data_IF_054869028679
#
_entry.id   IF_054869028679
#
_cell.length_a   1.000
_cell.length_b   1.000
_cell.length_c   1.000
_cell.angle_alpha   90.00
_cell.angle_beta   90.00
_cell.angle_gamma   90.00
#
_symmetry.space_group_name_H-M   'P 1'
#
loop_
_entity.id
_entity.type
_entity.pdbx_description
1 polymer ?
#
# COMPACT_ATOMS: atom_id res chain seq x y z
N UNK A 1 2.97 -29.75 -23.51
CA UNK A 1 3.23 -28.48 -23.57
C UNK A 1 5.07 -28.60 -23.42
N UNK A 2 5.51 -27.81 -24.22
CA UNK A 2 7.46 -27.75 -24.56
C UNK A 2 7.03 -25.99 -23.76
N UNK A 3 8.06 -26.41 -22.35
CA UNK A 3 8.37 -25.23 -21.64
C UNK A 3 9.21 -24.35 -22.56
N UNK A 4 10.37 -24.89 -22.97
CA UNK A 4 11.46 -24.22 -23.66
C UNK A 4 11.20 -23.04 -24.74
N UNK A 5 10.18 -23.72 -25.42
CA UNK A 5 9.53 -23.55 -26.64
C UNK A 5 8.59 -21.56 -26.44
N UNK A 6 8.85 -21.85 -24.95
CA UNK A 6 7.76 -20.36 -24.66
C UNK A 6 8.48 -18.52 -24.61
N UNK A 7 7.84 -17.75 -24.38
CA UNK A 7 8.44 -16.55 -23.63
C UNK A 7 9.11 -17.06 -22.13
N UNK A 8 10.01 -16.48 -21.90
CA UNK A 8 10.61 -16.15 -20.16
C UNK A 8 9.42 -16.25 -19.27
N UNK A 9 8.82 -15.41 -19.60
CA UNK A 9 7.61 -15.14 -18.12
C UNK A 9 6.75 -16.35 -18.56
N UNK A 10 6.53 -16.62 -19.50
CA UNK A 10 5.39 -18.23 -19.31
C UNK A 10 6.39 -19.05 -19.14
N UNK A 11 7.57 -19.73 -19.34
CA UNK A 11 8.48 -20.57 -18.61
C UNK A 11 8.65 -20.12 -17.07
N UNK A 12 8.53 -19.26 -16.57
CA UNK A 12 8.82 -18.55 -14.70
C UNK A 12 7.53 -19.19 -14.39
N UNK A 13 6.31 -18.85 -15.08
CA UNK A 13 4.80 -19.50 -13.89
C UNK A 13 4.53 -20.46 -14.48
N UNK A 14 4.70 -21.59 -15.56
CA UNK A 14 4.63 -23.14 -15.56
C UNK A 14 5.89 -23.81 -14.63
N UNK A 15 7.14 -23.63 -14.52
CA UNK A 15 7.84 -23.92 -13.37
C UNK A 15 7.04 -23.68 -11.99
N UNK A 16 6.77 -22.37 -11.65
CA UNK A 16 5.93 -22.52 -10.46
C UNK A 16 4.79 -23.24 -10.42
N UNK A 17 3.80 -23.21 -11.44
CA UNK A 17 2.28 -23.98 -11.20
C UNK A 17 2.86 -25.14 -11.17
N UNK A 18 4.24 -25.59 -11.81
CA UNK A 18 4.14 -27.37 -11.14
C UNK A 18 4.98 -27.45 -10.07
N UNK A 19 5.71 -26.58 -9.64
CA UNK A 19 6.48 -26.60 -7.85
C UNK A 19 5.08 -26.89 -6.86
N UNK A 20 4.02 -25.71 -7.18
CA UNK A 20 2.92 -25.30 -5.66
C UNK A 20 1.47 -26.80 -7.01
N UNK A 21 1.87 -27.54 -7.58
CA UNK A 21 0.87 -28.94 -7.90
C UNK A 21 -0.15 -28.15 -8.46
N UNK A 22 -0.20 -26.84 -9.55
CA UNK A 22 -1.24 -26.43 -9.99
C UNK A 22 -1.28 -26.82 -11.66
N UNK A 23 -2.49 -27.34 -12.14
CA UNK A 23 -3.17 -27.69 -13.23
C UNK A 23 -2.85 -26.82 -14.35
N UNK A 24 -2.81 -27.40 -15.70
CA UNK A 24 -3.53 -26.23 -16.76
C UNK A 24 -4.63 -25.88 -17.02
N UNK A 25 -5.76 -25.96 -16.16
CA UNK A 25 -7.01 -25.71 -16.03
C UNK A 25 -7.10 -24.37 -14.75
N UNK A 26 -6.22 -24.52 -14.06
CA UNK A 26 -5.60 -23.34 -12.57
C UNK A 26 -4.96 -22.03 -13.63
N UNK A 27 -4.43 -22.33 -14.39
CA UNK A 27 -3.96 -21.14 -15.11
C UNK A 27 -4.94 -20.79 -16.26
N UNK A 28 -5.28 -21.38 -17.21
CA UNK A 28 -6.36 -21.25 -18.15
C UNK A 28 -7.97 -21.41 -17.88
N UNK A 29 -8.69 -21.55 -16.78
CA UNK A 29 -9.79 -21.46 -16.63
C UNK A 29 -9.87 -19.49 -17.16
N UNK A 30 -11.26 -19.74 -16.94
CA UNK A 30 -11.45 -18.30 -18.24
C UNK A 30 -11.71 -18.61 -19.44
N UNK A 31 -11.68 -19.04 -20.24
CA UNK A 31 -11.52 -19.17 -21.88
C UNK A 31 -12.46 -19.94 -22.11
N UNK A 32 -13.22 -21.03 -21.88
CA UNK A 32 -13.74 -21.65 -21.83
C UNK A 32 -15.18 -22.26 -21.01
N UNK A 33 -15.34 -21.63 -19.80
CA UNK A 33 -15.45 -21.53 -18.79
C UNK A 33 -15.85 -20.40 -17.76
N UNK A 34 -16.63 -19.73 -17.22
CA UNK A 34 -16.57 -18.76 -16.43
C UNK A 34 -16.15 -19.22 -14.81
N UNK A 35 -14.84 -19.41 -13.92
CA UNK A 35 -14.86 -19.92 -12.76
C UNK A 35 -16.17 -19.29 -11.61
N UNK A 36 -16.16 -20.17 -10.89
CA UNK A 36 -17.25 -19.17 -9.82
C UNK A 36 -16.53 -18.55 -9.07
N UNK A 37 -17.30 -17.57 -8.49
CA UNK A 37 -16.86 -16.31 -7.82
C UNK A 37 -15.44 -17.01 -6.79
N UNK A 38 -14.58 -16.33 -6.88
CA UNK A 38 -13.17 -16.57 -6.38
C UNK A 38 -13.26 -15.74 -4.66
N UNK A 39 -12.93 -15.79 -3.61
CA UNK A 39 -13.45 -15.15 -3.04
C UNK A 39 -12.08 -15.49 -2.20
N UNK A 40 -11.60 -13.96 -1.48
CA UNK A 40 -10.37 -14.64 -0.60
C UNK A 40 -10.81 -15.05 0.87
N UNK A 41 -10.11 -15.85 0.85
CA UNK A 41 -10.26 -16.51 2.54
C UNK A 41 -10.08 -15.50 3.62
N UNK A 42 -11.22 -15.48 4.65
CA UNK A 42 -11.63 -14.74 5.49
C UNK A 42 -10.43 -14.89 6.39
N UNK A 43 -9.62 -15.90 6.55
CA UNK A 43 -8.54 -15.89 7.25
C UNK A 43 -7.47 -15.12 7.22
N UNK A 44 -7.16 -14.77 5.68
CA UNK A 44 -6.00 -14.01 5.44
C UNK A 44 -5.99 -12.49 5.80
N UNK A 45 -7.27 -12.06 6.16
CA UNK A 45 -7.22 -10.56 6.60
C UNK A 45 -6.97 -10.83 7.96
N UNK A 46 -7.62 -11.65 8.82
CA UNK A 46 -7.18 -12.07 10.59
C UNK A 46 -6.25 -12.48 10.61
N UNK A 47 -5.70 -12.77 9.42
CA UNK A 47 -4.13 -13.13 9.96
C UNK A 47 -2.91 -11.43 9.87
N UNK A 48 -3.57 -10.61 9.03
CA UNK A 48 -2.97 -9.31 9.21
C UNK A 48 -3.38 -8.59 11.09
N UNK A 49 -4.64 -8.97 11.58
CA UNK A 49 -4.50 -8.72 13.06
C UNK A 49 -3.96 -9.37 13.83
N UNK A 50 -3.22 -11.05 13.51
CA UNK A 50 -2.76 -11.57 14.43
C UNK A 50 -1.14 -11.37 14.57
N UNK A 51 -0.88 -11.05 13.58
CA UNK A 51 0.60 -10.06 13.86
C UNK A 51 0.79 -8.66 14.00
N UNK A 52 -0.61 -8.01 14.28
CA UNK A 52 0.25 -6.68 14.66
C UNK A 52 0.72 -6.58 15.88
N UNK A 53 1.87 -5.31 15.92
CA UNK A 53 2.45 -5.07 17.06
C UNK A 53 1.76 -5.25 17.97
N UNK A 54 2.21 -6.37 19.25
CA UNK A 54 1.79 -6.04 20.86
C UNK A 54 2.74 -5.00 21.44
N UNK A 55 3.41 -4.45 21.41
CA UNK A 55 4.03 -3.63 21.95
C UNK A 55 5.09 -2.62 20.67
N UNK A 56 5.50 -1.49 21.17
CA UNK A 56 6.24 -0.85 20.35
C UNK A 56 7.42 0.07 21.36
N UNK A 57 8.00 0.37 20.42
CA UNK A 57 9.35 1.41 21.05
C UNK A 57 9.41 2.92 20.75
N UNK A 58 9.60 4.16 21.44
CA UNK A 58 9.89 4.91 20.90
C UNK A 58 11.36 5.15 20.05
N UNK A 59 10.70 5.56 18.37
CA UNK A 59 11.29 5.61 17.56
C UNK A 59 11.23 4.40 16.61
N UNK A 60 10.27 3.58 17.04
CA UNK A 60 9.48 2.32 16.26
C UNK A 60 8.73 2.87 14.83
N UNK A 61 9.20 2.30 13.91
CA UNK A 61 8.36 2.30 12.90
C UNK A 61 7.13 1.65 12.77
N UNK A 62 5.76 1.89 12.26
CA UNK A 62 4.47 1.44 12.97
C UNK A 62 3.70 1.62 11.28
N UNK A 63 2.80 0.26 10.94
CA UNK A 63 1.99 0.35 9.32
C UNK A 63 0.99 0.25 10.06
N UNK A 64 -0.07 0.78 9.82
CA UNK A 64 -1.57 0.72 9.37
C UNK A 64 -1.66 -0.93 8.87
N UNK A 65 -2.40 -1.17 8.54
CA UNK A 65 -2.99 -2.23 7.39
C UNK A 65 -4.96 -2.52 7.26
N UNK A 66 -5.47 -1.49 8.09
CA UNK A 66 -6.53 -0.78 7.56
C UNK A 66 -6.87 0.62 7.91
N UNK A 67 -7.75 1.76 7.76
CA UNK A 67 -8.15 2.71 7.58
C UNK A 67 -7.68 3.22 9.38
N UNK A 68 -7.08 3.44 9.81
CA UNK A 68 -7.00 4.00 11.28
C UNK A 68 -6.94 5.20 11.87
N UNK A 69 -7.21 5.82 13.09
CA UNK A 69 -7.23 7.17 13.85
C UNK A 69 -5.79 7.53 13.98
N UNK A 70 -5.87 8.72 13.83
CA UNK A 70 -4.66 8.93 14.94
C UNK A 70 -5.64 10.18 15.93
N UNK A 71 -6.56 10.18 16.99
CA UNK A 71 -7.58 10.89 17.81
C UNK A 71 -8.90 10.95 17.00
N UNK A 72 -8.90 12.28 16.81
CA UNK A 72 -9.99 13.24 16.20
C UNK A 72 -9.29 13.71 14.76
N UNK A 73 -8.02 13.35 14.21
CA UNK A 73 -7.13 14.36 13.48
C UNK A 73 -7.32 14.01 12.54
N UNK A 74 -7.21 12.85 12.08
CA UNK A 74 -6.42 12.48 10.83
C UNK A 74 -7.22 10.96 10.65
N UNK A 75 -7.66 10.68 9.51
CA UNK A 75 -7.72 9.08 8.88
C UNK A 75 -6.66 8.56 8.60
N UNK A 76 -5.50 7.55 8.97
CA UNK A 76 -4.40 7.42 7.98
C UNK A 76 -4.81 5.92 7.25
N UNK A 77 -4.02 5.64 6.12
CA UNK A 77 -4.04 5.19 5.27
C UNK A 77 -3.29 4.01 5.59
N UNK A 78 -4.02 2.79 4.99
CA UNK A 78 -2.94 1.35 4.99
C UNK A 78 -1.36 1.62 4.31
N UNK A 79 -0.76 0.85 5.15
CA UNK A 79 0.96 1.03 4.68
C UNK A 79 1.70 2.18 5.04
N UNK A 80 0.82 3.51 5.56
CA UNK A 80 2.07 4.89 6.02
C UNK A 80 2.50 4.40 7.01
N UNK A 81 3.91 5.13 6.61
CA UNK A 81 4.06 4.72 7.91
C UNK A 81 4.23 6.24 8.95
N UNK A 82 4.59 5.03 10.36
CA UNK A 82 4.03 6.08 11.67
C UNK A 82 5.63 5.79 12.79
N UNK A 83 6.03 7.19 12.97
CA UNK A 83 6.73 7.07 14.06
C UNK A 83 6.56 6.56 15.07
N UNK A 84 6.79 6.08 16.18
CA UNK A 84 6.11 6.34 17.57
C UNK A 84 7.43 7.08 18.33
N UNK A 85 6.13 8.41 18.56
CA UNK A 85 7.03 9.52 19.48
C UNK A 85 6.92 9.15 21.06
N UNK A 86 5.97 8.73 21.20
CA UNK A 86 5.53 7.98 22.81
C UNK A 86 5.02 6.73 22.85
N UNK A 87 5.75 5.57 23.49
CA UNK A 87 4.70 4.50 23.79
C UNK A 87 4.52 4.40 24.86
N UNK A 88 4.94 5.38 26.18
CA UNK A 88 4.53 5.01 27.60
C UNK A 88 2.79 5.00 28.29
N UNK A 89 2.08 5.22 27.18
CA UNK A 89 0.54 4.91 27.51
C UNK A 89 0.13 4.36 26.52
N UNK A 90 -1.29 3.66 27.14
CA UNK A 90 -1.66 3.21 26.38
C UNK A 90 -1.74 2.59 25.01
N UNK A 91 -1.98 3.95 24.54
CA UNK A 91 -2.06 3.89 22.78
C UNK A 91 -0.31 4.76 22.31
N UNK A 92 0.22 4.54 21.62
CA UNK A 92 1.24 5.14 21.25
C UNK A 92 0.73 6.67 20.88
N UNK A 93 2.05 7.56 21.30
CA UNK A 93 1.63 8.80 20.40
C UNK A 93 2.70 8.63 19.10
N UNK A 94 2.13 8.74 17.88
CA UNK A 94 2.88 8.58 16.76
C UNK A 94 3.02 10.10 15.79
N UNK A 95 4.05 9.81 15.17
CA UNK A 95 4.26 11.36 14.07
C UNK A 95 3.74 10.73 12.69
N UNK A 96 2.96 11.60 12.29
CA UNK A 96 2.98 11.42 10.42
C UNK A 96 3.48 12.30 10.25
N UNK A 97 4.59 11.96 8.92
CA UNK A 97 4.84 12.49 7.91
C UNK A 97 4.61 13.16 6.61
N UNK A 98 4.22 14.04 6.18
CA UNK A 98 4.28 14.24 4.61
C UNK A 98 4.18 15.85 4.30
N UNK A 99 3.75 15.89 2.71
CA UNK A 99 3.35 16.87 2.45
C UNK A 99 1.96 17.23 1.62
N UNK A 100 1.49 18.57 2.16
CA UNK A 100 0.43 19.07 2.03
C UNK A 100 0.11 19.76 0.58
N UNK A 101 -0.82 19.61 -0.46
CA UNK A 101 -1.04 20.70 -1.72
C UNK A 101 -1.88 21.52 -1.24
N UNK A 102 -1.80 22.89 -1.51
CA UNK A 102 -2.32 24.25 -1.85
C UNK A 102 -3.79 23.87 -2.58
N UNK A 103 -4.71 23.75 -1.59
CA UNK A 103 -6.44 23.73 -2.38
C UNK A 103 -6.65 21.88 -1.70
N UNK A 104 -6.04 21.43 -1.24
CA UNK A 104 -6.01 20.14 -0.60
C UNK A 104 -5.21 19.86 0.29
N UNK A 105 -5.44 20.95 1.28
CA UNK A 105 -4.95 20.94 3.19
C UNK A 105 -5.54 19.95 3.66
N UNK A 106 -6.65 19.21 3.15
CA UNK A 106 -7.12 17.81 3.95
C UNK A 106 -6.64 16.69 3.82
N UNK A 107 -5.47 16.24 2.76
CA UNK A 107 -4.71 15.48 2.85
C UNK A 107 -3.34 15.44 2.82
N UNK A 108 -2.70 14.83 3.57
CA UNK A 108 -1.47 14.36 3.38
C UNK A 108 -0.94 13.43 2.10
N UNK A 109 -0.10 13.88 1.50
CA UNK A 109 0.26 13.12 0.51
C UNK A 109 2.24 12.43 0.82
N UNK A 110 2.30 11.48 -0.08
CA UNK A 110 3.88 10.60 0.20
C UNK A 110 5.09 11.89 -0.30
N UNK A 111 4.68 12.59 -1.15
CA UNK A 111 5.42 13.58 -1.68
C UNK A 111 5.52 14.43 -2.61
N UNK A 112 5.78 15.54 -2.68
CA UNK A 112 5.31 16.71 -3.45
C UNK A 112 5.43 16.11 -5.10
N UNK A 113 4.15 16.42 -6.32
CA UNK A 113 4.08 15.64 -7.29
C UNK A 113 3.39 13.98 -7.08
N UNK A 114 3.45 13.57 -6.63
CA UNK A 114 3.19 12.24 -5.77
C UNK A 114 1.98 12.10 -4.80
N UNK A 115 0.76 11.74 -5.40
CA UNK A 115 -0.47 11.63 -4.76
C UNK A 115 -1.13 10.48 -4.23
N UNK A 116 -0.26 9.93 -3.53
CA UNK A 116 -0.59 8.39 -2.97
C UNK A 116 -0.87 9.53 -1.41
N UNK A 117 -2.13 9.14 -0.85
CA UNK A 117 -2.49 9.33 -0.04
C UNK A 117 -2.41 9.07 1.36
N UNK A 118 -1.63 9.38 2.66
CA UNK A 118 -1.06 9.50 3.31
C UNK A 118 -1.87 9.01 4.52
N UNK A 119 -2.86 10.21 4.73
CA UNK A 119 -3.88 10.90 5.50
C UNK A 119 -4.93 11.67 5.10
N UNK A 120 -6.38 11.31 5.85
CA UNK A 120 -7.26 12.23 5.44
C UNK A 120 -7.23 13.02 6.66
N UNK A 121 -7.42 14.53 6.83
CA UNK A 121 -7.32 15.18 8.07
C UNK A 121 -8.66 15.84 8.47
N UNK A 122 -9.02 16.05 9.59
CA UNK A 122 -9.77 16.71 10.12
C UNK A 122 -9.75 18.49 9.93
N UNK A 123 -10.71 18.82 10.02
CA UNK A 123 -10.85 20.79 10.41
C UNK A 123 -9.50 20.82 11.41
N UNK A 124 -10.12 19.97 12.64
CA UNK A 124 -9.40 20.58 14.13
C UNK A 124 -7.23 18.77 13.81
N UNK A 125 -7.54 18.37 12.88
CA UNK A 125 -6.35 18.39 12.38
C UNK A 125 -5.48 18.99 11.13
N UNK A 126 -6.23 19.56 10.59
CA UNK A 126 -5.11 20.75 9.79
C UNK A 126 -4.78 21.85 10.64
N UNK A 127 -5.86 22.37 11.76
CA UNK A 127 -5.70 23.17 12.49
C UNK A 127 -3.91 23.16 13.67
N UNK A 128 -4.00 21.35 13.48
CA UNK A 128 -2.97 20.91 14.67
C UNK A 128 -1.68 20.46 13.94
N UNK A 129 -1.76 20.73 12.70
CA UNK A 129 -0.52 20.66 11.84
C UNK A 129 1.33 21.03 11.78
N UNK A 130 2.00 20.62 12.39
CA UNK A 130 3.17 21.53 12.03
C UNK A 130 3.26 21.49 10.76
N UNK A 131 3.50 22.63 10.08
CA UNK A 131 4.10 22.91 9.11
C UNK A 131 5.59 22.97 8.92
N UNK A 132 6.18 22.13 8.13
CA UNK A 132 8.01 22.88 8.15
C UNK A 132 8.08 23.51 6.12
N UNK A 133 8.48 24.35 6.97
CA UNK A 133 9.09 25.32 5.22
C UNK A 133 7.88 25.67 4.76
N UNK A 134 8.08 26.63 3.55
CA UNK A 134 7.24 26.99 2.59
C UNK A 134 6.74 26.63 1.47
N UNK A 135 5.86 27.36 1.31
CA UNK A 135 5.04 26.70 -0.11
C UNK A 135 5.98 26.44 -1.18
N UNK A 136 6.07 25.45 -2.13
CA UNK A 136 7.07 25.31 -3.31
C UNK A 136 6.00 24.84 -4.44
N UNK A 137 6.47 25.18 -5.91
CA UNK A 137 6.26 24.64 -6.71
C UNK A 137 6.70 23.51 -7.36
N UNK A 138 5.81 22.40 -7.89
CA UNK A 138 6.25 21.14 -8.72
C UNK A 138 6.22 21.84 -10.04
N UNK A 139 6.75 20.87 -10.73
CA UNK A 139 6.91 21.11 -12.59
C UNK A 139 5.31 21.66 -12.73
N UNK A 140 4.55 21.17 -12.59
CA UNK A 140 2.93 21.67 -12.98
C UNK A 140 2.41 22.71 -12.90
N UNK A 141 3.07 23.50 -11.37
CA UNK A 141 2.56 24.34 -11.23
C UNK A 141 2.36 24.29 -9.49
N UNK A 142 2.26 22.89 -9.60
CA UNK A 142 0.99 23.01 -8.30
C UNK A 142 2.14 23.19 -6.80
N UNK A 143 1.40 24.13 -5.22
CA UNK A 143 2.25 24.33 -4.62
C UNK A 143 2.48 22.90 -3.23
N UNK A 144 3.49 22.84 -3.17
CA UNK A 144 3.90 21.76 -2.34
C UNK A 144 4.31 22.22 -0.94
N UNK A 145 4.34 21.97 0.27
CA UNK A 145 4.79 22.07 1.47
C UNK A 145 5.31 21.04 2.43
N UNK A 146 5.73 20.99 3.06
CA UNK A 146 5.88 19.39 4.23
C UNK A 146 5.15 20.21 5.37
N UNK A 147 4.45 18.85 5.94
CA UNK A 147 3.55 19.25 7.26
C UNK A 147 3.80 17.74 7.98
N UNK A 148 3.65 17.93 8.96
CA UNK A 148 4.08 16.20 10.26
C UNK A 148 2.57 16.63 11.14
N UNK A 149 1.84 15.72 11.65
CA UNK A 149 1.07 15.65 12.97
C UNK A 149 1.43 14.60 13.47
N UNK A 150 1.05 15.40 14.76
CA UNK A 150 1.41 13.80 16.15
C UNK A 150 -0.36 14.04 16.97
N UNK A 151 -0.35 12.67 16.97
CA UNK A 151 -1.48 12.19 18.11
C UNK A 151 -1.16 11.06 18.48
N UNK A 152 -2.46 10.28 19.08
CA UNK A 152 -2.52 9.20 19.82
C UNK A 152 -2.96 8.24 18.90
N UNK A 153 -2.50 6.90 18.02
CA UNK A 153 -2.83 5.94 17.24
C UNK A 153 -4.37 4.84 17.86
N UNK A 154 -5.13 5.22 17.32
CA UNK A 154 -6.28 4.42 18.07
C UNK A 154 -6.32 3.00 17.64
N UNK A 155 -5.89 2.55 16.51
CA UNK A 155 -6.25 0.98 15.96
C UNK A 155 -4.95 0.64 16.05
N UNK A 156 -4.70 -1.33 15.87
CA UNK A 156 -3.25 -1.50 15.68
C UNK A 156 -2.88 -1.92 14.50
N UNK A 157 -1.54 -1.37 14.43
CA UNK A 157 -0.56 -1.64 13.64
C UNK A 157 0.62 -2.48 13.21
N UNK A 158 0.69 -2.97 12.21
CA UNK A 158 2.31 -3.69 12.14
C UNK A 158 3.32 -3.26 12.37
N UNK A 159 4.22 -4.02 12.89
CA UNK A 159 5.87 -3.67 13.21
C UNK A 159 6.71 -3.36 11.83
N UNK A 160 5.68 -4.22 10.84
CA UNK A 160 6.92 -4.71 9.14
C UNK A 160 5.73 -4.65 8.28
N UNK A 161 6.09 -3.56 7.19
CA UNK A 161 5.09 -3.68 6.26
C UNK A 161 4.96 -4.84 5.19
N UNK A 162 5.70 -6.10 5.29
CA UNK A 162 6.14 -6.97 4.83
C UNK A 162 4.78 -7.67 4.13
N UNK A 163 4.44 -8.12 5.34
CA UNK A 163 2.86 -9.13 5.58
C UNK A 163 1.65 -8.29 4.83
N UNK A 164 1.64 -6.89 4.95
CA UNK A 164 0.77 -6.15 4.15
C UNK A 164 0.81 -6.18 2.55
N UNK A 165 2.30 -6.49 2.32
CA UNK A 165 2.55 -6.48 0.88
C UNK A 165 2.57 -8.05 0.47
N UNK A 166 3.04 -8.79 1.54
CA UNK A 166 2.62 -10.34 0.70
C UNK A 166 0.93 -10.27 0.83
N UNK A 167 0.33 -10.17 1.50
CA UNK A 167 -1.21 -9.71 1.74
C UNK A 167 -1.77 -9.71 0.63
N UNK A 168 -1.27 -8.43 -0.21
CA UNK A 168 -2.08 -7.51 -1.30
C UNK A 168 -0.96 -8.22 -1.97
N UNK A 169 -0.29 -9.01 -2.72
CA UNK A 169 0.81 -9.67 -3.75
C UNK A 169 -0.59 -10.49 -3.41
N UNK A 170 -1.30 -11.53 -2.78
CA UNK A 170 -1.59 -12.63 -2.82
C UNK A 170 -3.36 -12.27 -3.21
N UNK A 171 -3.79 -10.76 -3.18
CA UNK A 171 -5.08 -10.19 -3.75
C UNK A 171 -4.92 -10.32 -5.37
N UNK A 172 -3.78 -9.94 -5.85
CA UNK A 172 -3.46 -9.48 -6.81
C UNK A 172 -3.06 -10.84 -7.79
N UNK A 173 -2.74 -11.98 -7.03
CA UNK A 173 -2.68 -13.36 -7.78
C UNK A 173 -4.27 -13.86 -7.55
N UNK A 174 -4.87 -13.71 -6.63
CA UNK A 174 -6.53 -14.23 -6.36
C UNK A 174 -7.29 -13.78 -7.50
N UNK A 175 -7.30 -12.46 -7.46
CA UNK A 175 -8.54 -11.66 -8.04
C UNK A 175 -7.98 -11.17 -9.61
N UNK A 176 -6.57 -11.06 -9.89
CA UNK A 176 -6.38 -10.22 -11.54
C UNK A 176 -5.47 -11.54 -12.04
N UNK A 177 -4.83 -12.37 -11.83
CA UNK A 177 -4.14 -13.21 -12.57
C UNK A 177 -5.20 -14.57 -13.42
N UNK A 178 -6.71 -14.66 -12.73
CA UNK A 178 -7.47 -15.20 -13.56
C UNK A 178 -7.69 -15.13 -15.17
N UNK A 179 -7.60 -14.32 -15.84
CA UNK A 179 -7.78 -13.73 -16.82
C UNK A 179 -6.50 -13.35 -17.57
N UNK A 180 -5.47 -12.74 -17.32
CA UNK A 180 -4.10 -12.49 -17.74
C UNK A 180 -2.87 -12.63 -16.86
N UNK A 181 -2.36 -12.50 -16.90
CA UNK A 181 -1.14 -11.89 -16.33
C UNK A 181 -0.99 -10.88 -15.16
N UNK A 182 -1.04 -10.86 -14.01
CA UNK A 182 -0.74 -9.74 -13.46
C UNK A 182 0.23 -8.75 -14.04
N UNK A 183 -0.17 -6.89 -13.89
CA UNK A 183 0.36 -6.07 -14.31
C UNK A 183 1.48 -6.15 -12.91
N UNK A 184 2.72 -5.80 -13.55
CA UNK A 184 3.49 -5.53 -12.30
C UNK A 184 3.67 -3.96 -12.03
N UNK A 185 4.04 -4.22 -10.69
CA UNK A 185 3.45 -2.73 -9.88
C UNK A 185 4.52 -1.51 -10.18
N UNK A 186 5.45 -2.00 -11.34
CA UNK A 186 6.46 -0.54 -11.54
C UNK A 186 6.30 -0.36 -13.14
N UNK A 187 4.84 -0.93 -13.84
CA UNK A 187 4.38 -0.72 -15.18
C UNK A 187 4.04 1.03 -15.25
N UNK A 188 3.06 1.43 -14.10
CA UNK A 188 2.75 2.75 -14.16
C UNK A 188 2.83 3.23 -12.63
N UNK A 189 2.36 4.31 -12.80
CA UNK A 189 3.38 5.61 -12.07
C UNK A 189 2.56 6.16 -10.65
N UNK A 190 2.48 6.48 -9.85
CA UNK A 190 1.72 6.50 -8.31
C UNK A 190 0.34 7.23 -8.56
N UNK A 191 0.65 7.94 -9.23
CA UNK A 191 -0.59 8.69 -9.62
C UNK A 191 -1.50 8.00 -10.64
N UNK A 192 -1.30 7.19 -11.69
CA UNK A 192 -2.04 6.11 -12.70
C UNK A 192 -2.65 5.34 -11.32
N UNK A 193 -2.06 4.73 -11.02
CA UNK A 193 -2.45 3.29 -9.97
C UNK A 193 -4.03 3.37 -9.72
N UNK A 194 -4.27 4.76 -9.11
CA UNK A 194 -5.36 4.16 -8.67
C UNK A 194 -6.47 4.26 -9.25
N UNK A 195 -6.44 5.16 -9.96
CA UNK A 195 -8.10 4.97 -11.67
C UNK A 195 -7.70 3.15 -12.57
N UNK A 196 -6.41 2.96 -12.53
CA UNK A 196 -6.50 1.62 -12.85
C UNK A 196 -6.71 0.17 -11.78
N UNK A 197 -6.83 0.02 -10.67
CA UNK A 197 -6.49 -0.31 -9.65
C UNK A 197 -8.20 -0.33 -9.72
N UNK A 198 -8.93 0.94 -9.58
CA UNK A 198 -10.35 0.73 -9.13
C UNK A 198 -11.30 0.35 -10.56
N UNK A 199 -10.67 0.46 -11.98
CA UNK A 199 -11.09 -0.22 -12.65
C UNK A 199 -11.04 -1.38 -13.04
N UNK A 200 -10.11 -1.86 -12.56
CA UNK A 200 -9.87 -3.70 -11.84
C UNK A 200 -10.73 -4.60 -11.17
N UNK A 201 -10.66 -3.70 -10.03
CA UNK A 201 -11.28 -4.05 -8.43
C UNK A 201 -12.49 -4.05 -8.95
N UNK A 202 -13.35 -3.04 -10.15
CA UNK A 202 -14.94 -3.30 -10.02
C UNK A 202 -15.34 -4.28 -10.73
N UNK A 203 -14.61 -5.54 -11.21
CA UNK A 203 -14.82 -6.59 -11.80
C UNK A 203 -14.20 -7.94 -10.77
N UNK A 204 -14.56 -7.32 -9.73
CA UNK A 204 -13.58 -8.68 -8.92
C UNK A 204 -14.96 -8.50 -7.39
N UNK A 205 -14.86 -9.17 -6.73
CA UNK A 205 -15.92 -9.83 -5.18
C UNK A 205 -14.86 -8.87 -4.40
N UNK A 206 -13.00 -8.32 -4.54
CA UNK A 206 -12.59 -7.83 -3.63
C UNK A 206 -13.57 -6.29 -2.85
N UNK A 207 -13.55 -6.72 -1.11
CA UNK A 207 -13.83 -5.59 -0.34
C UNK A 207 -13.38 -4.16 -0.66
N UNK A 208 -13.36 -2.98 -0.20
CA UNK A 208 -13.38 -2.09 -0.48
C UNK A 208 -11.54 -1.93 0.32
N UNK A 209 -11.11 -2.37 1.88
CA UNK A 209 -10.30 -2.59 2.43
C UNK A 209 -9.49 -3.63 1.44
N UNK A 210 -9.60 -4.41 0.92
CA UNK A 210 -8.59 -4.96 0.46
C UNK A 210 -7.99 -4.77 -1.37
N UNK A 211 -9.26 -3.76 -1.92
CA UNK A 211 -9.05 -2.92 -2.96
C UNK A 211 -8.26 -1.24 -2.54
N UNK A 212 -8.11 -1.22 -1.43
CA UNK A 212 -7.39 0.02 -1.02
C UNK A 212 -5.84 -0.73 -0.54
N UNK A 213 -5.51 -1.63 -0.26
CA UNK A 213 -3.88 -2.09 0.28
C UNK A 213 -3.61 -2.75 -0.94
N UNK A 214 -4.42 -3.44 -1.82
CA UNK A 214 -3.66 -3.73 -3.12
C UNK A 214 -3.46 -2.12 -4.07
N UNK A 215 -4.13 -1.48 -4.29
CA UNK A 215 -3.89 0.22 -4.84
C UNK A 215 -2.55 0.48 -3.87
N UNK A 216 -2.62 0.71 -2.99
CA UNK A 216 -1.11 1.12 -2.18
C UNK A 216 -0.25 0.33 -2.64
N UNK A 217 -0.39 -1.08 -2.34
CA UNK A 217 0.97 -1.80 -2.94
C UNK A 217 1.14 -1.49 -4.18
N UNK A 218 0.38 -1.45 -5.42
CA UNK A 218 0.91 -0.86 -6.49
C UNK A 218 1.41 0.32 -6.45
N UNK A 219 0.59 1.92 -5.81
CA UNK A 219 1.46 2.51 -5.87
C UNK A 219 2.89 3.17 -4.94
N UNK A 220 3.27 2.23 -3.91
CA UNK A 220 4.48 2.22 -2.91
C UNK A 220 5.67 1.45 -3.95
N UNK A 221 5.51 0.50 -4.96
CA UNK A 221 6.09 0.29 -5.56
C UNK A 221 5.92 0.61 -7.56
N UNK A 222 5.82 1.15 -7.53
CA UNK A 222 5.35 2.34 -8.79
C UNK A 222 6.96 2.54 -9.37
N UNK A 223 6.74 2.57 -10.94
CA UNK A 223 7.72 3.09 -11.51
C UNK A 223 8.49 4.55 -11.41
N UNK A 224 8.14 5.66 -10.51
CA UNK A 224 8.46 6.52 -10.39
C UNK A 224 8.70 6.91 -9.18
N UNK A 225 8.48 5.73 -8.14
CA UNK A 225 8.96 5.72 -6.39
C UNK A 225 10.19 5.11 -6.47
N UNK A 226 11.31 6.17 -6.05
CA UNK A 226 12.67 5.96 -6.05
C UNK A 226 13.11 5.91 -4.96
N UNK A 227 14.31 5.40 -4.87
CA UNK A 227 15.45 5.47 -3.32
C UNK A 227 14.89 7.01 -2.80
N UNK A 228 14.83 8.50 -2.92
CA UNK A 228 15.04 9.18 -2.51
C UNK A 228 13.37 9.71 -1.91
N UNK A 229 12.06 8.89 -2.33
CA UNK A 229 10.71 9.13 -1.79
C UNK A 229 10.75 8.00 -1.05
N UNK A 230 11.45 6.82 -1.10
CA UNK A 230 11.88 6.20 -0.14
C UNK A 230 12.63 6.74 1.29
N UNK A 231 13.49 7.35 0.86
CA UNK A 231 14.52 7.75 2.08
C UNK A 231 13.78 9.06 3.12
N UNK A 232 12.85 9.45 2.68
CA UNK A 232 11.84 10.37 3.25
C UNK A 232 11.05 9.77 4.12
N UNK A 233 10.47 8.54 4.00
CA UNK A 233 10.15 7.44 4.56
C UNK A 233 10.30 5.96 5.39
N UNK A 234 11.96 5.91 4.87
CA UNK A 234 12.86 4.44 5.08
C UNK A 234 13.94 5.39 6.07
N UNK A 235 13.09 5.87 7.23
CA UNK A 235 14.64 5.24 8.13
C UNK A 235 14.36 3.87 9.19
N UNK A 236 14.00 2.80 8.16
CA UNK A 236 13.34 1.86 9.44
C UNK A 236 13.01 0.54 8.50
N UNK A 237 14.08 -0.05 7.39
CA UNK A 237 13.74 -1.18 6.63
C UNK A 237 13.70 -1.29 5.23
N UNK A 238 14.95 -1.11 4.47
CA UNK A 238 15.67 -1.63 3.44
C UNK A 238 14.77 -2.69 2.86
N UNK A 239 13.77 -2.63 1.95
CA UNK A 239 13.86 -3.38 0.74
C UNK A 239 14.23 -3.41 -0.35
N UNK A 240 14.97 -4.40 -0.62
CA UNK A 240 15.89 -4.73 -1.96
C UNK A 240 14.88 -5.12 -3.29
N UNK A 241 14.63 -3.59 -3.99
CA UNK A 241 13.96 -3.85 -5.14
C UNK A 241 14.91 -4.31 -6.44
N UNK A 242 16.02 -5.00 -6.05
CA UNK A 242 16.67 -5.85 -7.02
C UNK A 242 16.72 -7.44 -6.65
N UNK A 243 15.48 -8.26 -7.31
CA UNK A 243 15.31 -9.37 -7.21
C UNK A 243 14.66 -10.14 -8.94
N UNK A 244 16.13 -10.61 -9.88
CA UNK A 244 16.03 -11.00 -11.05
C UNK A 244 14.72 -11.88 -10.69
#
# INVERSE_FOLDING_TARGET
MDIASQSESAQKMHNKAQKDGETCIDCHKGIAHFPPEIKMDDNAAHELESQAATSVTNGAHIYPFKPSRIGELATVNPGTDLTVVDASGKQPIVLLQGYQMQGSENTLYLAAGQRLALATLSEEGIKALTVNGEWQADEYGNQWRQASLQGALTDPALADRKPLWQYAEKLDDTYCAGCHAPIAADHYTVNAWPSIAKGMGARTSMSENELDILTRYFQYNAKDITGETVILVDQGGSYDINKT
#
